data_IF_375632485049
#
_entry.id   IF_375632485049
#
_cell.length_a   1.000
_cell.length_b   1.000
_cell.length_c   1.000
_cell.angle_alpha   90.00
_cell.angle_beta   90.00
_cell.angle_gamma   90.00
#
_symmetry.space_group_name_H-M   'P 1'
#
loop_
_entity.id
_entity.type
_entity.pdbx_description
1 polymer ?
#
# COMPACT_ATOMS: atom_id res chain seq x y z
N UNK A 1 65.69 17.68 -14.36
CA UNK A 1 65.84 18.46 -13.60
C UNK A 1 64.05 18.77 -13.41
N UNK A 2 63.71 17.95 -12.34
CA UNK A 2 63.27 18.64 -11.03
C UNK A 2 62.71 19.37 -10.67
N UNK A 3 61.18 19.24 -10.00
CA UNK A 3 60.43 19.92 -8.99
C UNK A 3 59.43 18.96 -8.45
N UNK A 4 59.76 18.72 -7.72
CA UNK A 4 58.74 17.34 -6.62
C UNK A 4 58.12 18.47 -5.73
N UNK A 5 56.64 19.03 -5.85
CA UNK A 5 56.11 19.42 -5.12
C UNK A 5 55.63 19.37 -3.75
N UNK A 6 56.40 19.22 -2.74
CA UNK A 6 56.27 18.86 -1.20
C UNK A 6 54.46 18.66 -0.76
N UNK A 7 53.78 17.68 -0.41
CA UNK A 7 53.07 17.58 0.19
C UNK A 7 53.59 17.26 1.94
N UNK A 8 53.06 18.15 2.88
CA UNK A 8 53.72 17.59 3.85
C UNK A 8 52.65 16.46 4.56
N UNK A 9 53.27 15.47 5.24
CA UNK A 9 52.22 14.41 5.86
C UNK A 9 52.41 15.13 7.14
N UNK A 10 51.11 15.51 7.58
CA UNK A 10 50.62 15.75 9.16
C UNK A 10 50.51 14.25 9.54
N UNK A 11 51.42 13.73 10.40
CA UNK A 11 51.83 12.93 12.05
C UNK A 11 50.25 12.77 12.63
N UNK A 12 49.89 11.67 13.19
CA UNK A 12 49.31 12.08 14.54
C UNK A 12 48.14 11.99 14.58
N UNK A 13 47.47 10.54 14.37
CA UNK A 13 46.25 10.27 15.11
C UNK A 13 46.32 8.93 14.78
N UNK A 14 46.51 7.84 15.72
CA UNK A 14 46.60 6.78 15.43
C UNK A 14 45.41 6.33 15.97
N UNK A 15 44.08 6.31 15.05
CA UNK A 15 42.77 5.82 15.18
C UNK A 15 43.78 3.83 15.48
N UNK A 16 42.59 4.35 17.16
CA UNK A 16 42.66 2.82 17.60
C UNK A 16 41.87 1.93 17.36
N UNK A 17 41.91 1.02 16.08
CA UNK A 17 40.81 0.44 15.04
C UNK A 17 40.34 -0.62 16.46
N UNK A 18 41.00 -1.39 17.18
CA UNK A 18 39.90 -2.52 18.44
C UNK A 18 38.64 -1.24 18.52
N UNK A 19 38.59 -0.17 19.06
CA UNK A 19 37.51 0.77 19.53
C UNK A 19 36.31 1.02 18.50
N UNK A 20 36.99 1.35 17.41
CA UNK A 20 36.18 1.53 16.04
C UNK A 20 34.98 0.17 15.47
N UNK A 21 35.96 -1.15 15.89
CA UNK A 21 35.42 -2.77 15.84
C UNK A 21 34.39 -2.86 17.15
N UNK A 22 34.87 -2.55 17.87
CA UNK A 22 33.64 -2.67 19.74
C UNK A 22 32.34 -1.87 18.93
N UNK A 23 32.78 -0.90 18.66
CA UNK A 23 31.59 0.24 18.63
C UNK A 23 30.50 -0.23 17.15
N UNK A 24 31.10 -0.91 16.37
CA UNK A 24 30.51 -1.52 15.39
C UNK A 24 29.17 -2.84 15.39
N UNK A 25 30.27 -3.06 16.41
CA UNK A 25 29.37 -5.00 17.03
C UNK A 25 28.46 -4.22 17.94
N UNK A 26 28.05 -3.18 18.28
CA UNK A 26 27.21 -2.92 19.67
C UNK A 26 26.18 -1.94 18.81
N UNK A 27 25.91 -1.21 17.46
CA UNK A 27 24.93 -0.97 17.13
C UNK A 27 24.30 -1.31 15.93
N UNK A 28 24.70 -2.86 15.43
CA UNK A 28 23.99 -3.78 14.36
C UNK A 28 23.29 -4.71 15.23
N UNK A 29 21.59 -4.59 14.48
CA UNK A 29 20.48 -5.30 15.16
C UNK A 29 21.22 -6.54 15.41
N UNK A 30 20.89 -7.52 15.89
CA UNK A 30 21.19 -8.65 16.19
C UNK A 30 20.11 -9.03 15.16
N UNK A 31 20.62 -9.53 14.40
CA UNK A 31 20.45 -10.71 13.44
C UNK A 31 20.35 -12.14 14.51
N UNK A 32 19.37 -13.21 14.33
CA UNK A 32 18.97 -14.69 14.57
C UNK A 32 19.98 -15.20 13.83
N UNK A 33 21.47 -15.49 13.77
CA UNK A 33 22.20 -16.48 12.88
C UNK A 33 21.63 -17.92 12.85
N UNK A 34 20.25 -17.99 12.74
CA UNK A 34 20.45 -19.50 12.25
C UNK A 34 21.38 -20.28 11.40
N UNK A 35 22.35 -21.00 12.11
CA UNK A 35 23.70 -21.80 11.84
C UNK A 35 22.99 -22.85 11.09
N UNK A 36 23.08 -22.59 10.22
CA UNK A 36 23.05 -23.68 9.09
C UNK A 36 24.15 -23.96 8.79
N UNK A 37 24.79 -25.26 9.34
CA UNK A 37 25.88 -25.87 9.36
C UNK A 37 26.01 -26.03 8.22
N UNK A 38 26.35 -25.77 6.90
CA UNK A 38 26.84 -26.14 5.31
C UNK A 38 27.44 -27.30 5.28
N UNK A 39 27.26 -28.45 5.63
CA UNK A 39 28.23 -29.66 5.63
C UNK A 39 28.85 -29.27 4.15
N UNK A 40 30.20 -29.10 4.25
CA UNK A 40 30.82 -28.89 2.92
C UNK A 40 30.96 -30.20 2.15
N UNK A 41 29.85 -30.39 1.33
CA UNK A 41 30.12 -31.07 0.00
C UNK A 41 31.44 -30.91 -0.73
N UNK A 42 31.88 -32.40 -1.25
CA UNK A 42 33.04 -32.13 -1.99
C UNK A 42 33.16 -31.66 -3.01
N UNK A 43 32.83 -30.64 -3.49
CA UNK A 43 32.51 -30.40 -4.70
C UNK A 43 33.57 -29.78 -5.76
N UNK A 44 33.51 -30.68 -6.93
CA UNK A 44 34.57 -31.04 -7.85
C UNK A 44 35.30 -29.67 -8.04
N UNK A 45 36.47 -30.08 -8.64
CA UNK A 45 37.34 -29.00 -9.32
C UNK A 45 36.66 -27.99 -10.10
N UNK A 46 35.86 -29.00 -11.02
CA UNK A 46 34.81 -28.31 -12.20
C UNK A 46 33.84 -27.49 -11.72
N UNK A 47 33.76 -28.20 -10.89
CA UNK A 47 31.58 -27.46 -10.57
C UNK A 47 32.53 -26.40 -9.11
N UNK A 48 33.55 -25.86 -8.61
CA UNK A 48 34.16 -25.11 -8.37
C UNK A 48 34.65 -24.30 -9.36
N UNK A 49 34.91 -24.47 -10.17
CA UNK A 49 35.60 -23.25 -11.73
C UNK A 49 33.98 -22.99 -11.95
N UNK A 50 33.43 -23.82 -12.22
CA UNK A 50 31.97 -23.24 -12.87
C UNK A 50 30.75 -22.18 -11.79
N UNK A 51 30.95 -22.29 -10.69
CA UNK A 51 30.63 -21.45 -9.88
C UNK A 51 31.28 -20.28 -9.67
N UNK A 52 32.54 -19.94 -9.43
CA UNK A 52 33.20 -18.98 -9.39
C UNK A 52 32.38 -18.31 -10.90
N UNK A 53 32.99 -19.04 -12.29
CA UNK A 53 32.55 -18.30 -13.29
C UNK A 53 30.74 -17.73 -13.26
N UNK A 54 30.28 -18.27 -12.63
CA UNK A 54 28.46 -18.26 -13.09
C UNK A 54 28.66 -16.94 -11.67
N UNK A 55 29.17 -16.43 -10.62
CA UNK A 55 29.39 -15.79 -9.51
C UNK A 55 29.88 -14.41 -10.29
N UNK A 56 30.80 -14.78 -11.16
CA UNK A 56 31.51 -13.62 -11.52
C UNK A 56 30.97 -12.94 -12.71
N UNK A 57 30.15 -13.76 -13.53
CA UNK A 57 28.84 -13.42 -14.27
C UNK A 57 27.41 -12.69 -14.09
N UNK A 58 27.05 -13.46 -12.73
CA UNK A 58 26.26 -12.65 -12.07
C UNK A 58 26.31 -11.55 -11.73
N UNK A 59 27.74 -11.16 -11.05
CA UNK A 59 28.01 -9.55 -10.86
C UNK A 59 28.33 -8.62 -11.69
N UNK A 60 28.68 -8.85 -13.23
CA UNK A 60 28.72 -8.24 -13.78
C UNK A 60 27.34 -8.12 -14.59
N UNK A 61 26.45 -9.14 -14.73
CA UNK A 61 24.70 -8.68 -14.49
C UNK A 61 24.35 -7.90 -13.81
N UNK A 62 24.80 -7.21 -12.44
CA UNK A 62 24.38 -6.98 -11.68
C UNK A 62 24.51 -5.52 -11.87
N UNK A 63 25.86 -5.32 -12.17
CA UNK A 63 26.65 -3.98 -12.14
C UNK A 63 26.15 -3.21 -13.52
N UNK A 64 25.94 -4.19 -14.67
CA UNK A 64 24.88 -3.56 -15.43
C UNK A 64 24.10 -3.13 -15.50
N UNK A 65 22.90 -3.78 -14.81
CA UNK A 65 21.83 -3.36 -14.42
C UNK A 65 21.71 -2.26 -13.15
N UNK A 66 22.47 -2.02 -12.72
CA UNK A 66 22.83 -0.50 -11.58
C UNK A 66 23.19 0.63 -12.47
N UNK A 67 24.23 0.06 -13.50
CA UNK A 67 24.72 1.38 -14.75
C UNK A 67 23.01 1.70 -15.44
N UNK A 68 22.51 0.71 -16.15
CA UNK A 68 21.59 1.26 -16.50
C UNK A 68 20.53 2.11 -15.69
N UNK A 69 20.24 1.70 -14.69
CA UNK A 69 19.24 2.45 -13.56
C UNK A 69 19.93 4.27 -13.23
N UNK A 70 20.69 3.34 -12.90
CA UNK A 70 21.70 5.07 -12.69
C UNK A 70 21.35 6.38 -13.77
N UNK A 71 21.71 5.55 -15.13
CA UNK A 71 21.81 6.42 -16.27
C UNK A 71 20.03 7.00 -16.68
N UNK A 72 18.91 5.86 -16.30
CA UNK A 72 17.69 5.76 -16.41
C UNK A 72 17.05 6.96 -15.44
N UNK A 73 17.75 7.45 -13.84
CA UNK A 73 17.48 7.75 -12.80
C UNK A 73 18.07 9.27 -13.24
N UNK A 74 19.13 9.38 -13.90
CA UNK A 74 20.22 10.72 -14.12
C UNK A 74 19.06 11.65 -15.17
N UNK A 75 18.33 10.80 -16.34
CA UNK A 75 17.18 11.36 -17.31
C UNK A 75 16.03 11.45 -16.69
N UNK A 76 15.60 11.27 -15.58
CA UNK A 76 14.36 11.50 -14.89
C UNK A 76 14.71 12.76 -14.36
N UNK A 77 15.39 12.64 -13.38
CA UNK A 77 16.19 14.22 -12.58
C UNK A 77 16.04 15.10 -13.51
N UNK A 78 16.45 15.40 -14.48
CA UNK A 78 16.68 15.78 -15.73
C UNK A 78 15.42 16.53 -15.89
N UNK A 79 14.74 16.25 -15.90
CA UNK A 79 13.05 16.89 -16.69
C UNK A 79 12.31 17.55 -15.49
N UNK A 80 12.73 19.13 -16.23
CA UNK A 80 12.36 19.98 -15.79
C UNK A 80 11.61 20.55 -14.64
N UNK A 81 10.09 19.83 -15.04
CA UNK A 81 8.77 20.04 -14.59
C UNK A 81 8.74 18.88 -13.65
N UNK A 82 9.25 17.88 -13.63
CA UNK A 82 8.59 16.89 -12.54
C UNK A 82 9.53 15.83 -12.13
N UNK A 83 10.80 15.94 -12.46
CA UNK A 83 12.05 15.43 -11.49
C UNK A 83 12.04 13.64 -11.76
N UNK A 84 11.94 12.77 -10.71
CA UNK A 84 12.20 11.88 -10.66
C UNK A 84 10.89 11.04 -10.38
N UNK A 85 9.72 10.53 -10.98
CA UNK A 85 8.23 10.23 -10.94
C UNK A 85 8.48 8.25 -10.41
N UNK A 86 9.64 7.78 -10.70
CA UNK A 86 9.82 6.23 -10.11
C UNK A 86 9.50 6.01 -8.99
N UNK A 87 10.00 6.49 -8.40
CA UNK A 87 9.70 6.58 -6.91
C UNK A 87 7.84 6.50 -6.35
N UNK A 88 7.12 6.98 -7.00
CA UNK A 88 5.90 7.08 -6.88
C UNK A 88 5.14 5.89 -7.52
N UNK A 89 5.18 5.44 -8.87
CA UNK A 89 5.08 4.24 -9.79
C UNK A 89 5.53 2.58 -8.68
N UNK A 90 6.85 3.13 -7.90
CA UNK A 90 6.79 1.94 -6.96
C UNK A 90 6.01 1.85 -6.05
N UNK A 91 5.88 2.84 -5.63
CA UNK A 91 5.33 2.99 -4.53
C UNK A 91 3.55 2.47 -4.58
N UNK A 92 3.07 2.36 -5.74
CA UNK A 92 1.94 1.88 -6.24
C UNK A 92 1.62 0.39 -6.11
N UNK A 93 0.42 -0.39 -5.47
CA UNK A 93 0.31 -1.45 -5.33
C UNK A 93 0.46 -2.06 -6.87
N UNK A 94 0.69 -3.39 -7.52
CA UNK A 94 0.62 -3.68 -8.50
C UNK A 94 -0.74 -4.10 -9.00
N UNK A 95 -1.16 -4.08 -10.16
CA UNK A 95 -2.46 -4.41 -10.66
C UNK A 95 -3.40 -5.77 -10.72
N UNK A 96 -2.19 -6.82 -9.97
CA UNK A 96 -2.68 -8.21 -9.68
C UNK A 96 -2.67 -7.91 -8.01
N UNK A 97 -2.38 -7.02 -7.37
CA UNK A 97 -2.68 -7.20 -6.05
C UNK A 97 -3.88 -5.58 -5.79
N UNK A 98 -4.12 -4.85 -6.61
CA UNK A 98 -5.52 -4.68 -6.86
C UNK A 98 -6.89 -5.21 -7.43
N UNK A 99 -6.32 -6.39 -7.88
CA UNK A 99 -7.44 -7.52 -8.42
C UNK A 99 -7.65 -8.32 -7.60
N UNK A 100 -6.80 -8.67 -6.40
CA UNK A 100 -7.00 -9.30 -5.48
C UNK A 100 -7.46 -8.61 -4.67
N UNK A 101 -7.33 -7.53 -3.71
CA UNK A 101 -8.12 -6.61 -3.31
C UNK A 101 -9.30 -6.41 -3.59
N UNK A 102 -10.03 -6.20 -4.75
CA UNK A 102 -10.90 -6.20 -5.38
C UNK A 102 -11.81 -7.04 -5.39
N UNK A 103 -11.39 -8.84 -4.92
CA UNK A 103 -11.93 -9.66 -4.98
C UNK A 103 -11.99 -10.21 -3.22
N UNK A 104 -11.43 -9.35 -2.63
CA UNK A 104 -11.37 -9.66 -1.68
C UNK A 104 -12.47 -8.12 -0.89
N UNK A 105 -12.92 -7.51 -1.69
CA UNK A 105 -13.90 -6.43 -1.41
C UNK A 105 -15.21 -7.07 -0.59
N UNK A 106 -14.98 -8.14 -0.52
CA UNK A 106 -16.52 -8.82 0.42
C UNK A 106 -16.33 -8.58 1.67
N UNK A 107 -14.84 -8.28 2.36
CA UNK A 107 -14.15 -8.11 3.43
C UNK A 107 -14.14 -7.27 3.81
N UNK A 108 -13.47 -6.02 2.88
CA UNK A 108 -13.19 -4.98 3.32
C UNK A 108 -14.18 -3.87 3.93
N UNK A 109 -14.55 -3.66 5.32
CA UNK A 109 -15.37 -3.10 5.89
C UNK A 109 -14.98 -1.54 6.12
N UNK A 110 -15.93 -0.58 5.86
CA UNK A 110 -15.44 0.79 6.13
C UNK A 110 -15.29 1.58 7.52
N UNK A 111 -16.17 0.28 8.60
CA UNK A 111 -15.75 0.26 10.10
C UNK A 111 -17.65 1.06 10.32
N UNK A 112 -18.47 1.48 9.25
CA UNK A 112 -19.89 1.57 9.32
C UNK A 112 -20.83 0.53 9.53
N UNK A 113 -21.51 -0.08 10.79
CA UNK A 113 -22.26 -1.11 10.53
C UNK A 113 -23.45 -1.46 9.25
N UNK A 114 -23.94 0.06 8.97
CA UNK A 114 -25.20 0.25 8.25
C UNK A 114 -24.86 -0.32 7.07
N UNK A 115 -23.44 0.18 6.34
CA UNK A 115 -22.91 0.39 5.54
C UNK A 115 -22.17 -0.79 4.81
N UNK A 116 -21.40 -1.87 6.12
CA UNK A 116 -21.10 -2.76 5.78
C UNK A 116 -21.68 -4.24 6.05
N UNK A 117 -23.11 -3.85 6.85
CA UNK A 117 -23.93 -4.88 6.64
C UNK A 117 -25.26 -5.10 5.82
N UNK A 118 -24.96 -4.13 4.47
CA UNK A 118 -25.52 -4.22 3.41
C UNK A 118 -24.87 -5.32 2.67
N UNK A 119 -24.08 -6.00 3.15
CA UNK A 119 -22.93 -6.76 2.11
C UNK A 119 -23.70 -8.52 2.15
N UNK A 120 -24.92 -8.75 2.10
CA UNK A 120 -25.19 -9.81 1.05
C UNK A 120 -27.05 -9.51 0.37
N UNK A 121 -26.64 -8.90 -0.73
CA UNK A 121 -27.62 -8.22 -1.89
C UNK A 121 -28.37 -10.23 -1.94
N UNK A 122 -29.05 -10.38 -1.16
CA UNK A 122 -30.11 -11.81 -1.44
C UNK A 122 -30.11 -12.15 -3.10
N UNK A 123 -29.81 -13.36 -3.89
CA UNK A 123 -29.73 -12.59 -5.38
C UNK A 123 -31.47 -13.44 -5.11
N UNK A 124 -32.32 -11.99 -5.61
CA UNK A 124 -33.36 -12.22 -5.80
C UNK A 124 -33.60 -12.73 -7.51
N UNK A 125 -34.25 -13.46 -7.87
CA UNK A 125 -34.74 -13.35 -9.31
C UNK A 125 -35.55 -12.07 -9.57
N UNK A 126 -35.31 -12.00 -11.43
CA UNK A 126 -35.70 -10.53 -11.54
C UNK A 126 -37.01 -10.17 -11.73
N UNK A 127 -38.20 -11.26 -11.64
CA UNK A 127 -39.38 -11.26 -11.27
C UNK A 127 -39.80 -10.72 -9.86
N UNK A 128 -39.00 -11.07 -8.72
CA UNK A 128 -39.19 -10.68 -7.17
C UNK A 128 -38.35 -9.82 -6.86
N UNK A 129 -37.34 -8.61 -7.79
CA UNK A 129 -36.88 -7.54 -7.80
C UNK A 129 -38.18 -6.59 -8.37
N UNK A 130 -38.88 -7.11 -9.17
CA UNK A 130 -39.77 -6.37 -9.79
C UNK A 130 -41.23 -6.24 -8.94
N UNK A 131 -41.35 -7.11 -8.50
CA UNK A 131 -42.43 -7.18 -7.77
C UNK A 131 -42.29 -6.30 -6.89
N UNK A 132 -41.06 -6.96 -5.44
CA UNK A 132 -40.49 -5.56 -4.32
C UNK A 132 -40.56 -3.97 -4.96
N UNK A 133 -40.22 -3.91 -6.19
CA UNK A 133 -40.10 -2.26 -6.32
C UNK A 133 -41.15 -2.01 -6.54
N UNK A 134 -42.31 -2.16 -7.13
CA UNK A 134 -44.05 -2.31 -7.09
C UNK A 134 -44.40 -2.05 -6.43
N UNK A 135 -44.51 -3.35 -5.02
CA UNK A 135 -44.73 -3.27 -3.65
C UNK A 135 -44.41 -1.23 -3.26
N UNK A 136 -42.58 -1.79 -2.83
CA UNK A 136 -42.48 -0.46 -2.32
C UNK A 136 -42.95 1.13 -2.87
N UNK A 137 -42.92 1.40 -4.31
CA UNK A 137 -42.87 2.61 -4.96
C UNK A 137 -44.60 2.62 -3.97
N UNK A 138 -45.69 1.81 -4.54
CA UNK A 138 -47.66 1.68 -4.33
C UNK A 138 -47.79 1.64 -2.92
N UNK A 139 -47.02 1.70 -1.65
CA UNK A 139 -46.57 1.73 -0.36
C UNK A 139 -46.24 3.13 -0.45
N UNK A 140 -45.59 3.94 -0.65
CA UNK A 140 -44.76 5.38 -0.90
C UNK A 140 -45.74 6.15 -1.44
N UNK A 141 -46.69 5.70 -2.71
CA UNK A 141 -47.83 6.45 -3.10
C UNK A 141 -48.82 6.79 -2.14
N UNK A 142 -49.29 5.59 -1.59
CA UNK A 142 -50.45 5.42 -0.68
C UNK A 142 -49.75 6.32 0.91
N UNK A 143 -48.88 6.44 1.35
CA UNK A 143 -48.30 7.08 3.03
C UNK A 143 -48.45 8.99 1.86
N UNK A 144 -47.86 9.41 0.81
CA UNK A 144 -47.73 10.33 0.47
C UNK A 144 -49.35 10.72 0.53
N UNK A 145 -50.13 9.66 -0.52
CA UNK A 145 -51.29 10.45 0.00
C UNK A 145 -52.20 10.75 1.21
N UNK A 146 -51.94 9.75 2.07
CA UNK A 146 -52.40 9.85 3.52
C UNK A 146 -51.62 11.30 4.25
N UNK A 147 -50.15 11.68 3.47
CA UNK A 147 -49.93 12.38 4.12
C UNK A 147 -50.19 13.88 3.78
N UNK A 148 -50.87 14.12 2.47
CA UNK A 148 -51.21 14.98 1.91
C UNK A 148 -52.69 15.44 2.61
N UNK A 149 -53.45 14.12 2.91
CA UNK A 149 -54.60 14.16 4.11
C UNK A 149 -54.48 14.90 4.78
N UNK A 150 -53.34 14.91 5.70
CA UNK A 150 -53.34 15.07 7.07
C UNK A 150 -53.58 16.70 7.04
N UNK A 151 -54.25 17.37 8.12
CA UNK A 151 -54.53 18.43 8.48
C UNK A 151 -53.28 19.11 8.79
N UNK A 152 -52.53 19.03 9.47
CA UNK A 152 -51.56 19.53 9.79
C UNK A 152 -50.50 19.59 8.99
N UNK A 153 -50.03 18.78 8.63
CA UNK A 153 -49.52 18.86 7.27
C UNK A 153 -49.52 19.75 6.20
N UNK A 154 -51.05 19.49 5.73
CA UNK A 154 -51.37 21.49 5.07
C UNK A 154 -51.38 22.52 5.64
N UNK A 155 -51.50 22.52 6.87
CA UNK A 155 -51.43 23.87 7.37
C UNK A 155 -50.19 24.46 7.98
N UNK A 156 -49.01 23.80 8.16
CA UNK A 156 -47.48 23.80 8.31
C UNK A 156 -46.75 22.58 7.76
N UNK A 157 -46.30 22.94 6.33
CA UNK A 157 -46.14 20.97 6.25
C UNK A 157 -44.01 21.05 7.30
N UNK A 158 -43.71 22.63 7.55
CA UNK A 158 -42.39 22.46 7.95
C UNK A 158 -42.49 21.88 9.44
N UNK A 159 -43.45 22.22 10.08
CA UNK A 159 -43.69 21.91 11.72
C UNK A 159 -43.88 20.36 11.57
N UNK A 160 -44.41 19.96 10.92
CA UNK A 160 -45.06 18.71 10.63
C UNK A 160 -43.89 17.34 10.58
N UNK A 161 -43.39 18.27 9.56
CA UNK A 161 -41.85 17.23 9.35
C UNK A 161 -40.64 17.24 10.30
N UNK A 162 -40.91 18.49 11.00
CA UNK A 162 -39.03 18.78 12.26
C UNK A 162 -40.40 17.93 13.28
N UNK A 163 -41.73 17.79 13.61
CA UNK A 163 -42.03 16.70 14.72
C UNK A 163 -41.96 15.97 14.54
N UNK A 164 -42.36 15.01 13.27
CA UNK A 164 -41.82 13.69 12.50
C UNK A 164 -40.39 13.32 13.13
N UNK A 165 -39.42 13.80 12.68
CA UNK A 165 -38.21 14.19 12.56
C UNK A 165 -37.80 13.79 13.93
N UNK A 166 -38.31 14.62 14.86
CA UNK A 166 -38.05 15.31 16.29
C UNK A 166 -38.39 13.52 16.88
N UNK A 167 -39.39 12.74 16.83
CA UNK A 167 -40.03 11.80 17.44
C UNK A 167 -39.85 10.59 17.14
N UNK A 168 -39.85 10.44 15.56
CA UNK A 168 -39.85 9.40 14.79
C UNK A 168 -37.95 8.45 14.99
N UNK A 169 -36.91 9.39 14.66
CA UNK A 169 -35.91 8.99 14.57
C UNK A 169 -34.95 9.52 15.86
N UNK A 170 -35.53 9.76 16.95
CA UNK A 170 -35.46 9.75 18.68
C UNK A 170 -34.21 10.99 18.68
N UNK A 171 -34.14 11.56 17.94
CA UNK A 171 -33.69 13.24 18.27
C UNK A 171 -34.07 13.50 19.73
N UNK A 172 -34.16 12.79 20.89
CA UNK A 172 -34.85 13.20 21.84
C UNK A 172 -33.46 13.35 22.87
N UNK A 173 -32.31 14.61 23.51
CA UNK A 173 -31.73 14.61 24.45
C UNK A 173 -32.53 14.98 25.03
#
# INVERSE_FOLDING_TARGET
MSSYLSLQRKRGAIVNMGKLVNKIKETAPKREEKKNVIKKTSISKKEKYNQKRQKLLNKFALLKQQQKEDADRRKREKTVVVGDLKVLKDALPSLDEIMQLSKEKTHLKTGIREVDQSANPKHLSAKKKIKTKKEKFARQVKAFEKLLKDPDFKQNPREAIRYHIKYTHGLLE
#
